data_IF_698683481128
#
_entry.id   IF_698683481128
#
_cell.length_a   1.000
_cell.length_b   1.000
_cell.length_c   1.000
_cell.angle_alpha   90.00
_cell.angle_beta   90.00
_cell.angle_gamma   90.00
#
_symmetry.space_group_name_H-M   'P 1'
#
loop_
_entity.id
_entity.type
_entity.pdbx_description
1 polymer ?
#
# COMPACT_ATOMS: atom_id res chain seq x y z
N UNK A 1 -1.56 -15.25 -12.73
CA UNK A 1 -0.95 -15.73 -11.83
C UNK A 1 -1.17 -14.87 -10.14
N UNK A 2 -1.03 -13.65 -10.45
CA UNK A 2 -0.92 -12.36 -9.19
C UNK A 2 -2.74 -12.63 -8.59
N UNK A 3 -3.20 -12.42 -9.50
CA UNK A 3 -4.80 -12.52 -8.91
C UNK A 3 -5.13 -13.86 -8.34
N UNK A 4 -4.77 -14.95 -8.62
CA UNK A 4 -5.21 -16.33 -8.08
C UNK A 4 -4.30 -16.59 -6.81
N UNK A 5 -3.02 -16.11 -6.48
CA UNK A 5 -2.35 -15.51 -5.27
C UNK A 5 -2.97 -14.31 -4.09
N UNK A 6 -4.26 -13.40 -4.68
CA UNK A 6 -5.16 -12.95 -3.78
C UNK A 6 -6.19 -13.47 -4.06
N UNK A 7 -6.83 -14.48 -4.18
CA UNK A 7 -8.59 -14.93 -3.89
C UNK A 7 -8.92 -14.15 -2.35
N UNK A 8 -8.45 -14.48 -1.67
CA UNK A 8 -8.39 -14.49 -0.58
C UNK A 8 -7.52 -12.83 -0.01
N UNK A 9 -8.07 -12.57 1.06
CA UNK A 9 -7.92 -11.51 2.34
C UNK A 9 -6.11 -11.63 3.10
N UNK A 10 -6.13 -12.95 3.39
CA UNK A 10 -4.96 -13.37 3.93
C UNK A 10 -4.31 -13.91 3.24
N UNK A 11 -4.46 -13.90 2.31
CA UNK A 11 -3.58 -14.89 0.69
C UNK A 11 -2.71 -13.78 0.41
N UNK A 12 -3.72 -12.32 0.03
CA UNK A 12 -3.35 -11.26 -0.25
C UNK A 12 -1.98 -10.63 0.72
N UNK A 13 -2.09 -10.56 1.70
CA UNK A 13 -1.20 -10.24 2.82
C UNK A 13 0.23 -10.80 2.64
N UNK A 14 -0.26 -12.84 3.06
CA UNK A 14 0.96 -13.59 2.48
C UNK A 14 2.07 -13.30 1.37
N UNK A 15 1.16 -12.62 0.44
CA UNK A 15 1.82 -12.62 -1.37
C UNK A 15 2.88 -11.38 -0.98
N UNK A 16 2.23 -10.15 -0.29
CA UNK A 16 3.06 -9.07 0.10
C UNK A 16 4.30 -8.84 0.91
N UNK A 17 4.06 -9.93 2.19
CA UNK A 17 4.78 -9.63 3.79
C UNK A 17 5.01 -10.98 3.71
N UNK A 18 4.74 -12.40 3.61
CA UNK A 18 5.30 -13.49 4.17
C UNK A 18 3.99 -13.79 5.01
N UNK A 19 3.07 -12.92 5.97
CA UNK A 19 2.12 -13.01 6.67
C UNK A 19 1.34 -12.37 6.18
N UNK A 20 -0.31 -13.27 7.03
CA UNK A 20 -1.49 -12.62 6.78
C UNK A 20 -1.90 -11.66 8.29
N UNK A 21 -0.66 -11.26 9.42
CA UNK A 21 -1.04 -10.98 10.62
C UNK A 21 -1.02 -9.13 10.52
N UNK A 22 -2.11 -8.06 10.69
CA UNK A 22 -2.22 -6.72 10.43
C UNK A 22 -0.74 -5.90 10.75
N UNK A 23 -0.62 -6.83 12.58
CA UNK A 23 0.39 -5.87 13.01
C UNK A 23 1.83 -5.55 12.32
N UNK A 24 1.83 -6.65 11.67
CA UNK A 24 3.13 -6.79 10.69
C UNK A 24 3.31 -5.90 9.42
N UNK A 25 2.05 -6.06 8.75
CA UNK A 25 1.44 -5.08 7.47
C UNK A 25 1.89 -3.79 8.13
N UNK A 26 1.47 -3.26 9.19
CA UNK A 26 1.34 -2.17 9.73
C UNK A 26 3.34 -1.63 10.13
N UNK A 27 3.80 -2.54 10.81
CA UNK A 27 5.15 -2.61 10.97
C UNK A 27 5.90 -2.56 9.78
N UNK A 28 6.08 -3.41 9.17
CA UNK A 28 6.87 -3.29 7.71
C UNK A 28 6.75 -2.17 7.21
N UNK A 29 4.83 -1.86 7.13
CA UNK A 29 4.88 -0.31 6.16
C UNK A 29 5.50 0.79 6.66
N UNK A 30 5.38 1.04 8.05
CA UNK A 30 6.32 2.36 8.68
C UNK A 30 8.28 1.93 8.31
N UNK A 31 8.28 0.62 8.59
CA UNK A 31 9.84 0.74 8.19
C UNK A 31 10.02 0.61 6.66
N UNK A 32 9.12 0.41 5.77
CA UNK A 32 9.08 1.36 4.44
C UNK A 32 9.44 2.74 4.43
N UNK A 33 8.48 3.17 5.41
CA UNK A 33 7.94 4.93 5.03
C UNK A 33 9.68 5.90 5.75
N UNK A 34 10.31 4.71 6.62
CA UNK A 34 11.66 5.71 7.19
C UNK A 34 12.87 5.27 6.10
N UNK A 35 12.81 4.47 5.25
CA UNK A 35 13.50 4.26 3.96
C UNK A 35 13.56 5.32 3.44
N UNK A 36 12.21 5.22 2.63
CA UNK A 36 12.06 6.47 1.59
C UNK A 36 12.30 8.07 2.04
N UNK A 37 12.13 8.59 3.38
CA UNK A 37 12.06 9.35 3.77
C UNK A 37 13.82 9.73 3.86
N UNK A 38 14.59 8.80 4.22
CA UNK A 38 15.74 8.99 4.17
C UNK A 38 16.74 8.60 3.05
N UNK A 39 15.85 8.57 1.95
CA UNK A 39 16.30 8.48 0.44
C UNK A 39 15.97 9.24 -0.99
N UNK A 40 14.53 9.84 -0.61
CA UNK A 40 14.08 10.39 -1.78
C UNK A 40 13.38 11.53 -0.51
N UNK A 41 12.98 11.24 0.21
CA UNK A 41 11.98 12.60 1.22
C UNK A 41 10.86 12.51 0.68
N UNK A 42 9.73 12.73 1.25
CA UNK A 42 8.27 12.44 1.03
C UNK A 42 7.69 14.10 1.68
N UNK A 43 6.96 14.99 0.75
CA UNK A 43 6.85 16.15 1.41
C UNK A 43 5.29 16.94 1.21
N UNK A 44 4.54 17.45 1.90
CA UNK A 44 2.92 17.36 1.46
C UNK A 44 2.74 18.30 0.41
N UNK A 45 3.69 18.28 -0.49
CA UNK A 45 2.73 18.95 -1.92
C UNK A 45 3.14 18.37 -3.22
N UNK A 46 4.04 16.77 -2.32
CA UNK A 46 4.16 15.55 -3.38
C UNK A 46 2.91 14.76 -4.13
N UNK A 47 3.12 14.22 -5.21
CA UNK A 47 2.04 13.42 -6.18
C UNK A 47 2.69 12.29 -6.31
N UNK A 48 2.76 11.49 -5.18
CA UNK A 48 3.59 9.89 -5.42
C UNK A 48 2.53 8.22 -5.93
N UNK A 49 3.20 8.06 -6.87
CA UNK A 49 3.25 6.70 -7.67
C UNK A 49 3.62 5.62 -6.80
N UNK A 50 2.78 4.61 -6.49
CA UNK A 50 3.36 3.60 -6.12
C UNK A 50 3.15 2.30 -7.02
N UNK A 51 3.88 1.47 -7.82
CA UNK A 51 3.96 0.74 -8.57
C UNK A 51 3.86 -0.47 -7.73
N UNK A 52 2.97 -1.54 -7.98
CA UNK A 52 2.46 -2.96 -7.74
C UNK A 52 2.75 -2.74 -5.87
N UNK A 53 1.27 -2.13 -5.51
CA UNK A 53 0.86 -1.74 -4.27
C UNK A 53 0.57 -2.62 -3.49
N UNK A 54 0.10 -3.52 -4.04
CA UNK A 54 -0.56 -4.72 -3.33
C UNK A 54 -1.69 -4.51 -2.29
N UNK A 55 -1.69 -4.48 -1.51
CA UNK A 55 -2.86 -4.22 -0.82
C UNK A 55 -2.85 -2.80 0.49
N UNK A 56 -2.20 -2.15 -0.33
CA UNK A 56 -2.16 -0.67 0.01
C UNK A 56 -0.88 -0.71 1.74
N UNK A 57 -0.29 -1.44 1.59
CA UNK A 57 0.44 -1.50 2.95
C UNK A 57 1.33 -0.01 2.94
N UNK A 58 2.32 0.28 2.50
CA UNK A 58 3.04 1.31 2.28
C UNK A 58 2.39 2.74 2.08
N UNK A 59 1.46 2.61 1.32
CA UNK A 59 0.25 3.69 1.09
C UNK A 59 -0.09 3.69 2.53
N UNK A 60 -0.70 3.24 3.35
CA UNK A 60 -1.17 3.58 4.51
C UNK A 60 -0.59 4.68 5.14
N UNK A 61 1.12 4.57 5.42
CA UNK A 61 1.62 5.75 5.43
C UNK A 61 2.20 7.16 4.79
N UNK A 62 2.54 6.49 3.84
CA UNK A 62 2.75 7.68 2.67
C UNK A 62 1.71 8.72 2.42
N UNK A 63 0.10 8.40 2.43
CA UNK A 63 -0.72 8.82 2.18
C UNK A 63 -0.89 10.17 2.84
N UNK A 64 -1.06 9.90 4.40
CA UNK A 64 -0.84 11.11 4.92
C UNK A 64 0.31 12.52 5.32
N UNK A 65 1.25 11.99 4.17
CA UNK A 65 2.46 13.12 4.27
C UNK A 65 2.72 13.53 2.63
N UNK A 66 1.64 13.32 1.98
CA UNK A 66 1.41 13.63 0.51
C UNK A 66 0.53 14.51 -0.14
N UNK A 67 0.26 15.45 -1.17
CA UNK A 67 -0.59 15.61 -1.51
C UNK A 67 -1.53 14.86 -2.12
N UNK A 68 -1.31 13.67 -2.43
CA UNK A 68 -2.10 12.77 -3.39
C UNK A 68 -0.87 11.76 -3.31
N UNK A 69 -2.06 10.22 -3.23
CA UNK A 69 -1.10 9.03 -3.28
C UNK A 69 -1.84 7.87 -4.21
N UNK A 70 -1.25 7.65 -5.17
CA UNK A 70 -1.78 7.01 -6.57
C UNK A 70 -0.91 5.43 -6.17
N UNK A 71 -1.76 4.36 -6.05
CA UNK A 71 -1.51 2.50 -6.11
C UNK A 71 -2.02 2.42 -7.25
N UNK A 72 -1.11 1.31 -8.12
CA UNK A 72 -1.84 0.38 -8.93
C UNK A 72 -0.84 -0.96 -9.05
N UNK A 73 -1.30 -1.61 -9.13
CA UNK A 73 -0.92 -3.20 -9.34
C UNK A 73 -2.01 -4.00 -10.36
N UNK A 74 -1.42 -4.88 -10.93
CA UNK A 74 -1.48 -5.87 -12.32
C UNK A 74 -3.28 -6.43 -11.31
N UNK A 75 -3.16 -6.77 -9.98
CA UNK A 75 -4.14 -8.18 -9.53
C UNK A 75 -5.43 -6.83 -9.00
N UNK A 76 -6.29 -7.24 -9.69
CA UNK A 76 -7.56 -6.17 -9.45
C UNK A 76 -7.99 -6.31 -8.01
N UNK A 77 -7.81 -7.86 -7.58
CA UNK A 77 -7.95 -8.23 -6.60
C UNK A 77 -6.90 -7.44 -5.10
N UNK A 78 -6.19 -7.14 -5.73
CA UNK A 78 -4.70 -6.43 -4.22
C UNK A 78 -5.73 -4.88 -4.30
N UNK A 79 -6.27 -4.42 -5.31
CA UNK A 79 -6.84 -2.77 -5.44
C UNK A 79 -7.70 -3.21 -4.87
N UNK A 80 -8.45 -4.00 -4.86
CA UNK A 80 -10.01 -4.04 -4.30
C UNK A 80 -9.73 -4.16 -2.59
N UNK A 81 -8.59 -5.29 -2.29
CA UNK A 81 -8.14 -5.00 -0.42
C UNK A 81 -7.52 -3.51 -0.62
N UNK A 82 -6.35 -3.10 -1.43
CA UNK A 82 -6.28 -1.85 -0.80
C UNK A 82 -7.07 -0.25 -1.21
N UNK A 83 -8.49 -0.68 -1.50
CA UNK A 83 -9.16 0.46 -1.53
C UNK A 83 -10.24 -0.14 -0.04
N UNK A 84 -10.27 -1.38 0.58
CA UNK A 84 -10.83 -1.63 1.96
C UNK A 84 -10.15 -1.01 2.59
N UNK A 85 -8.65 -1.38 2.75
CA UNK A 85 -7.59 -0.77 4.15
C UNK A 85 -7.68 1.11 4.07
N UNK A 86 -7.42 1.36 2.96
CA UNK A 86 -7.39 2.62 2.13
C UNK A 86 -8.52 4.02 2.57
N UNK A 87 -9.65 3.02 2.74
CA UNK A 87 -11.33 3.74 2.91
C UNK A 87 -11.44 5.39 3.47
N UNK A 88 -10.48 5.47 4.64
CA UNK A 88 -10.38 6.62 5.78
C UNK A 88 -9.00 7.75 5.29
N UNK A 89 -8.30 7.14 4.15
CA UNK A 89 -7.49 8.53 3.34
C UNK A 89 -8.31 8.54 2.27
N UNK A 90 -8.87 9.97 2.43
CA UNK A 90 -9.36 10.96 1.28
C UNK A 90 -8.39 11.08 0.05
N UNK A 91 -7.21 10.90 -0.32
CA UNK A 91 -5.94 11.29 -0.76
C UNK A 91 -5.74 10.23 -1.42
N UNK A 92 -6.29 9.21 -1.90
CA UNK A 92 -5.62 7.76 -2.36
C UNK A 92 -6.67 7.77 -3.46
N UNK A 93 -5.45 7.02 -4.61
CA UNK A 93 -6.26 6.70 -5.63
C UNK A 93 -5.82 5.58 -6.36
N UNK A 94 -6.57 4.67 -6.46
CA UNK A 94 -6.27 3.02 -6.94
C UNK A 94 -6.62 2.63 -8.84
N UNK A 95 -5.93 2.63 -9.17
CA UNK A 95 -5.72 2.65 -10.74
C UNK A 95 -5.04 1.23 -10.99
#
# INVERSE_FOLDING_TARGET
MWAALSDTHDRAKLSVTGTAEEAQLLASGAVSLVALQQTIGIHPGDVVLEVGCGVGRVGRHVAPLCQQWIGCDVSANMLRFAAERLRDLPNVELR
#
